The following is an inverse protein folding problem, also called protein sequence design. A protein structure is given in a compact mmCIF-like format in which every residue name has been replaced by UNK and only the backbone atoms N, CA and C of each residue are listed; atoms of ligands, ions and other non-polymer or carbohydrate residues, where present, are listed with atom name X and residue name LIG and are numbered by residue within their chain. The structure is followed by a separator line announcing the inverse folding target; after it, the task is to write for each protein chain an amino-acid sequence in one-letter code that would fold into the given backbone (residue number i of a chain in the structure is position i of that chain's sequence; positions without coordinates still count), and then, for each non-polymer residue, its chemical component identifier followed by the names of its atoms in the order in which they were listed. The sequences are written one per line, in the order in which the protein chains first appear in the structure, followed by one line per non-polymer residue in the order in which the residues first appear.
data_IF_920666435631
#
_entry.id   IF_920666435631
#
_cell.length_a   1.000
_cell.length_b   1.000
_cell.length_c   1.000
_cell.angle_alpha   90.00
_cell.angle_beta   90.00
_cell.angle_gamma   90.00
#
_symmetry.space_group_name_H-M   'P 1'
#
loop_
_entity.id
_entity.type
_entity.pdbx_description
1 polymer ?
#
# COMPACT_ATOMS: atom_id res chain seq x y z
N UNK A 1 -4.13 -6.10 -11.53
CA UNK A 1 -3.19 -5.17 -12.16
C UNK A 1 -2.71 -3.91 -11.62
N UNK A 2 -4.19 -3.19 -10.92
CA UNK A 2 -3.87 -2.05 -10.39
C UNK A 2 -3.02 -1.96 -9.29
N UNK A 3 -3.07 -2.66 -8.12
CA UNK A 3 -2.27 -2.97 -6.66
C UNK A 3 -0.76 -2.77 -6.98
N UNK A 4 -0.46 -3.97 -8.23
CA UNK A 4 0.94 -3.98 -8.71
C UNK A 4 1.49 -2.95 -9.25
N UNK A 5 0.55 -2.48 -9.70
CA UNK A 5 1.47 -1.13 -10.79
C UNK A 5 1.28 0.00 -10.09
N UNK A 6 0.97 0.41 -8.98
CA UNK A 6 1.15 1.20 -7.65
C UNK A 6 2.45 0.51 -6.85
N UNK A 7 2.10 -0.39 -6.39
CA UNK A 7 3.51 -0.92 -5.71
C UNK A 7 4.89 -0.81 -6.49
N UNK A 8 5.00 -1.08 -7.98
CA UNK A 8 5.89 -1.07 -8.45
C UNK A 8 6.29 0.98 -8.96
N UNK A 9 5.32 1.72 -8.45
CA UNK A 9 5.52 3.10 -8.55
C UNK A 9 6.33 3.35 -7.08
N UNK A 10 5.59 2.95 -6.10
CA UNK A 10 6.52 2.91 -4.84
C UNK A 10 7.81 2.54 -4.75
N UNK A 11 7.83 1.42 -5.44
CA UNK A 11 9.46 1.04 -5.07
C UNK A 11 10.45 1.91 -5.74
N UNK A 12 9.74 2.28 -7.41
CA UNK A 12 10.83 3.26 -7.99
C UNK A 12 11.09 4.79 -6.94
N UNK A 13 9.97 5.27 -6.66
CA UNK A 13 9.97 6.31 -5.37
C UNK A 13 11.31 5.92 -4.46
N UNK A 14 11.20 4.58 -4.23
CA UNK A 14 12.42 4.22 -2.44
C UNK A 14 13.77 4.59 -3.38
N UNK A 15 13.99 4.14 -4.59
CA UNK A 15 15.29 4.03 -5.30
C UNK A 15 15.57 5.39 -6.11
N UNK A 16 14.95 6.18 -5.77
CA UNK A 16 15.39 7.92 -6.28
C UNK A 16 14.40 8.08 -7.48
N UNK A 17 13.99 7.75 -7.69
CA UNK A 17 12.89 7.19 -9.41
C UNK A 17 12.14 9.19 -9.12
N UNK A 18 12.03 9.94 -9.78
CA UNK A 18 10.85 10.57 -9.99
C UNK A 18 9.30 10.28 -9.97
N UNK A 19 8.57 9.90 -9.13
CA UNK A 19 7.08 9.21 -10.05
C UNK A 19 5.88 10.27 -9.66
N UNK A 20 5.45 10.43 -10.62
CA UNK A 20 4.02 11.06 -10.11
C UNK A 20 2.60 10.44 -9.09
N UNK A 21 2.95 11.10 -8.00
CA UNK A 21 2.23 10.09 -6.82
C UNK A 21 1.05 10.52 -6.55
N UNK A 22 0.48 11.29 -8.08
CA UNK A 22 -1.04 11.54 -8.23
C UNK A 22 -1.91 10.26 -8.68
N UNK A 23 -1.34 9.50 -9.33
CA UNK A 23 -1.73 8.31 -9.90
C UNK A 23 -2.06 6.97 -8.16
N UNK A 24 -1.02 6.91 -7.56
CA UNK A 24 -1.25 6.17 -6.37
C UNK A 24 -2.27 6.80 -5.51
N UNK A 25 -2.14 8.23 -5.13
CA UNK A 25 -3.56 8.77 -4.40
C UNK A 25 -4.80 8.31 -4.85
N UNK A 26 -4.97 8.53 -6.37
CA UNK A 26 -6.61 8.73 -7.20
C UNK A 26 -6.69 7.02 -6.79
N UNK A 27 -6.10 5.64 -7.10
CA UNK A 27 -5.78 4.89 -6.44
C UNK A 27 -6.49 4.38 -5.21
N UNK A 28 -5.92 4.35 -4.62
CA UNK A 28 -6.03 4.53 -3.00
C UNK A 28 -7.33 5.23 -2.65
N UNK A 29 -7.81 6.06 -3.17
CA UNK A 29 -9.13 6.90 -2.98
C UNK A 29 -9.92 5.72 -3.71
N UNK A 30 -9.83 5.45 -4.84
CA UNK A 30 -11.21 4.23 -5.04
C UNK A 30 -11.23 3.07 -4.34
N UNK A 31 -10.09 2.83 -3.68
CA UNK A 31 -10.59 1.36 -3.08
C UNK A 31 -10.78 1.60 -1.66
N UNK A 32 -11.02 2.97 -0.98
CA UNK A 32 -11.61 3.85 0.15
C UNK A 32 -12.86 3.61 -0.46
N UNK A 33 -13.23 4.21 -1.51
CA UNK A 33 -14.96 5.37 -1.94
C UNK A 33 -15.08 3.78 -2.12
N UNK A 34 -15.13 2.30 -2.53
CA UNK A 34 -15.74 0.99 -2.94
C UNK A 34 -16.05 -0.01 -1.81
N UNK A 35 -15.39 0.21 -0.54
CA UNK A 35 -15.62 0.21 0.54
C UNK A 35 -17.41 0.74 1.60
N UNK A 36 -18.03 1.84 0.59
CA UNK A 36 -18.93 1.82 0.92
C UNK A 36 -20.20 1.37 0.31
N UNK A 37 -20.07 0.52 -0.55
CA UNK A 37 -20.71 -0.11 -1.28
C UNK A 37 -21.93 -0.83 -0.76
N UNK A 38 -21.51 -1.82 0.32
CA UNK A 38 -22.10 -2.64 0.89
C UNK A 38 -23.16 -1.62 2.11
N UNK A 39 -24.93 -2.29 1.93
CA UNK A 39 -25.72 -1.43 2.28
C UNK A 39 -25.86 -1.03 3.66
N UNK A 40 -25.77 0.50 2.87
CA UNK A 40 -26.04 1.48 4.89
C UNK A 40 -27.09 2.19 4.93
N UNK A 41 -28.03 1.29 5.03
CA UNK A 41 -29.62 1.27 4.98
C UNK A 41 -30.14 1.68 7.10
N UNK A 42 -29.35 1.73 8.12
CA UNK A 42 -29.11 0.95 9.62
C UNK A 42 -28.96 2.36 9.89
N UNK A 43 -29.81 2.69 11.20
CA UNK A 43 -29.30 3.92 11.95
C UNK A 43 -27.87 3.70 12.71
N UNK A 44 -27.39 2.24 13.44
CA UNK A 44 -26.82 2.08 13.89
C UNK A 44 -25.26 2.14 13.66
N UNK A 45 -24.86 2.66 12.17
CA UNK A 45 -23.65 1.69 11.78
C UNK A 45 -22.12 2.64 11.95
N UNK A 46 -22.20 4.14 12.66
CA UNK A 46 -21.89 5.02 12.23
C UNK A 46 -19.97 4.23 12.63
N UNK A 47 -19.77 3.33 13.73
CA UNK A 47 -18.87 2.98 14.15
C UNK A 47 -18.65 1.66 13.07
N UNK A 48 -19.33 1.14 12.48
CA UNK A 48 -18.91 0.00 11.78
C UNK A 48 -18.81 0.19 10.34
N UNK A 49 -19.24 1.31 9.96
CA UNK A 49 -18.88 2.01 8.98
C UNK A 49 -17.66 2.49 8.44
N UNK A 50 -16.56 2.49 9.92
CA UNK A 50 -15.20 2.98 9.69
C UNK A 50 -14.92 1.68 9.17
N UNK A 51 -14.63 0.86 9.69
CA UNK A 51 -14.17 -0.54 9.65
C UNK A 51 -14.28 -1.25 8.28
N UNK A 52 -16.23 -1.23 7.71
CA UNK A 52 -16.51 -1.57 6.85
C UNK A 52 -15.71 -0.94 5.68
N UNK A 53 -15.54 0.04 5.53
CA UNK A 53 -14.91 1.31 4.46
C UNK A 53 -13.83 0.87 4.17
N UNK A 54 -13.34 0.54 4.92
CA UNK A 54 -11.33 0.44 4.72
C UNK A 54 -11.32 -0.81 4.33
N UNK A 55 -12.25 -1.77 4.62
CA UNK A 55 -12.08 -3.10 4.39
C UNK A 55 -11.39 -3.33 2.85
N UNK A 56 -11.81 -3.01 2.23
CA UNK A 56 -11.34 -3.04 0.62
C UNK A 56 -10.30 -2.45 0.36
N UNK A 57 -9.55 -1.24 1.14
CA UNK A 57 -8.23 -0.90 1.06
C UNK A 57 -7.54 -1.57 1.90
N UNK A 58 -7.89 -2.28 2.78
CA UNK A 58 -6.89 -3.18 3.87
C UNK A 58 -6.73 -4.43 2.65
N UNK A 59 -7.45 -5.43 2.07
CA UNK A 59 -7.40 -6.55 1.72
C UNK A 59 -6.52 -6.06 0.72
N UNK A 60 -6.77 -5.51 -0.16
CA UNK A 60 -6.24 -5.02 -1.70
C UNK A 60 -4.86 -4.30 -2.08
N UNK A 61 -5.27 -3.33 -0.72
CA UNK A 61 -4.15 -2.18 -0.72
C UNK A 61 -2.71 -2.86 -0.22
N UNK A 62 -3.65 -2.19 1.36
CA UNK A 62 -2.56 -2.16 2.52
C UNK A 62 -1.78 -3.51 2.97
N UNK A 63 -2.81 -4.80 2.56
CA UNK A 63 -1.76 -6.01 3.14
C UNK A 63 -0.62 -6.06 2.31
N UNK A 64 -1.07 -6.20 0.76
CA UNK A 64 -0.02 -6.29 -0.58
C UNK A 64 1.51 -5.03 -0.27
N UNK A 65 0.75 -3.89 0.02
CA UNK A 65 1.84 -3.02 0.19
C UNK A 65 2.44 -2.84 1.82
N UNK A 66 2.26 -3.79 2.75
CA UNK A 66 3.31 -4.17 3.78
C UNK A 66 4.30 -5.08 3.69
N UNK A 67 3.56 -6.40 2.65
CA UNK A 67 4.33 -7.18 2.58
C UNK A 67 5.39 -6.51 1.56
N UNK A 68 5.03 -5.84 1.00
CA UNK A 68 6.81 -5.66 -0.32
C UNK A 68 7.16 -4.40 -0.01
N UNK A 69 6.67 -3.98 1.18
CA UNK A 69 7.58 -3.12 1.80
C UNK A 69 8.75 -3.70 2.97
N UNK A 70 7.77 -5.02 3.53
CA UNK A 70 9.08 -5.57 4.49
C UNK A 70 10.30 -6.30 3.45
N UNK A 71 9.48 -6.82 2.38
CA UNK A 71 10.39 -7.63 1.67
C UNK A 71 11.68 -6.78 1.24
N UNK A 72 11.24 -5.23 0.55
CA UNK A 72 12.07 -4.59 -0.09
C UNK A 72 13.33 -4.12 0.87
N UNK A 73 13.17 -3.78 2.11
CA UNK A 73 13.85 -3.43 3.65
C UNK A 73 14.80 -4.72 3.91
N UNK A 74 14.03 -5.74 4.01
CA UNK A 74 15.02 -6.90 4.37
C UNK A 74 15.89 -7.23 3.56
N UNK A 75 15.74 -7.06 2.23
CA UNK A 75 16.53 -7.34 0.83
C UNK A 75 17.29 -5.96 0.95
N UNK A 76 17.51 -4.77 0.98
CA UNK A 76 18.56 -3.35 1.11
C UNK A 76 19.16 -4.01 2.41
N UNK A 77 18.43 -4.09 3.67
CA UNK A 77 19.63 -4.50 4.59
C UNK A 77 20.03 -5.76 4.74
N UNK A 78 20.06 -6.97 4.11
CA UNK A 78 21.06 -7.64 4.05
C UNK A 78 21.99 -7.69 2.77
N UNK A 79 21.53 -6.73 1.90
CA UNK A 79 22.78 -6.32 1.34
C UNK A 79 23.85 -5.37 1.56
N UNK A 80 23.06 -4.40 2.39
CA UNK A 80 24.28 -3.51 2.89
C UNK A 80 25.24 -4.23 3.76
N UNK A 81 24.24 -5.65 4.61
CA UNK A 81 25.24 -5.60 5.55
C UNK A 81 26.80 -6.61 4.89
N UNK A 82 25.82 -7.09 4.09
CA UNK A 82 27.34 -7.99 2.94
C UNK A 82 28.14 -7.17 2.14
N UNK A 83 27.55 -5.88 1.87
CA UNK A 83 28.94 -4.96 1.20
C UNK A 83 29.46 -4.13 2.34
N UNK A 84 29.00 -3.78 3.47
CA UNK A 84 30.13 -3.07 4.31
C UNK A 84 30.79 -3.75 4.75
N UNK A 85 30.32 -5.07 5.25
CA UNK A 85 31.43 -6.40 6.02
C UNK A 85 32.55 -6.39 4.88
N UNK A 86 32.47 -6.04 3.79
CA UNK A 86 33.76 -5.96 2.94
C UNK A 86 34.30 -4.87 2.87
N UNK A 87 33.74 -3.84 3.54
CA UNK A 87 34.55 -2.40 3.45
C UNK A 87 36.00 -2.56 4.75
N UNK A 88 36.04 -3.28 5.49
CA UNK A 88 37.21 -3.64 6.69
C UNK A 88 38.64 -3.94 5.94
#
# INVERSE_FOLDING_TARGET
QVTLTCLQLINAERQNETINGRFIRAAVQSYVELGFCEDLSGPYCIGEITSSRLKIYKDYFEVPFLQYTDEFYRCEVAYLLVHDSMSE
#
